data_IF_498285777557
#
_entry.id   IF_498285777557
#
_cell.length_a   1.000
_cell.length_b   1.000
_cell.length_c   1.000
_cell.angle_alpha   90.00
_cell.angle_beta   90.00
_cell.angle_gamma   90.00
#
_symmetry.space_group_name_H-M   'P 1'
#
loop_
_entity.id
_entity.type
_entity.pdbx_description
1 polymer ?
#
# COMPACT_ATOMS: atom_id res chain seq x y z
N UNK A 1 -16.66 41.19 -34.13
CA UNK A 1 -17.54 39.93 -34.29
C UNK A 1 -18.73 40.62 -35.73
N UNK A 2 -18.66 39.42 -36.54
CA UNK A 2 -19.27 39.41 -37.77
C UNK A 2 -20.76 38.66 -37.58
N UNK A 3 -21.45 39.08 -38.36
CA UNK A 3 -22.85 38.41 -37.82
C UNK A 3 -23.08 37.04 -38.47
N UNK A 4 -23.42 36.26 -37.60
CA UNK A 4 -22.90 34.62 -37.95
C UNK A 4 -21.75 33.88 -37.02
N UNK A 5 -21.34 34.72 -36.05
CA UNK A 5 -20.26 33.81 -34.86
C UNK A 5 -21.05 33.64 -33.69
N UNK A 6 -21.22 32.39 -33.68
CA UNK A 6 -21.67 31.65 -32.49
C UNK A 6 -20.52 31.94 -31.60
N UNK A 7 -21.22 32.27 -30.24
CA UNK A 7 -20.45 32.70 -28.96
C UNK A 7 -21.00 31.47 -27.96
N UNK A 8 -20.20 31.15 -27.02
CA UNK A 8 -20.71 30.02 -25.59
C UNK A 8 -20.81 30.91 -24.86
N UNK A 9 -22.14 30.75 -24.32
CA UNK A 9 -22.42 31.74 -22.94
C UNK A 9 -22.36 30.67 -21.78
N UNK A 10 -22.53 29.25 -21.66
CA UNK A 10 -22.49 28.55 -20.70
C UNK A 10 -21.29 27.60 -20.68
N UNK A 11 -20.10 27.69 -19.74
CA UNK A 11 -18.85 27.04 -19.30
C UNK A 11 -17.78 27.35 -20.21
N UNK A 12 -17.54 29.25 -21.16
CA UNK A 12 -16.84 29.48 -21.15
C UNK A 12 -15.38 29.29 -20.36
N UNK A 13 -15.21 29.32 -19.32
CA UNK A 13 -14.04 29.35 -18.22
C UNK A 13 -13.45 27.58 -18.02
N UNK A 14 -14.89 27.03 -17.87
CA UNK A 14 -13.53 25.38 -18.39
C UNK A 14 -13.92 24.90 -19.41
N UNK A 15 -13.91 25.29 -20.85
CA UNK A 15 -13.82 25.55 -22.16
C UNK A 15 -12.02 26.21 -22.04
N UNK A 16 -11.76 27.58 -21.82
CA UNK A 16 -10.32 28.06 -21.58
C UNK A 16 -9.38 27.01 -21.19
N UNK A 17 -9.70 26.84 -19.58
CA UNK A 17 -9.18 25.73 -18.86
C UNK A 17 -9.03 24.34 -19.11
N UNK A 18 -9.78 23.92 -20.17
CA UNK A 18 -9.19 22.64 -20.96
C UNK A 18 -8.38 22.97 -22.15
N UNK A 19 -8.14 24.07 -22.76
CA UNK A 19 -7.60 24.93 -23.83
C UNK A 19 -6.45 25.03 -23.41
N UNK A 20 -5.92 25.36 -22.05
CA UNK A 20 -4.40 25.77 -21.61
C UNK A 20 -3.94 24.44 -21.47
N UNK A 21 -4.49 23.34 -20.95
CA UNK A 21 -3.95 21.95 -20.26
C UNK A 21 -3.87 21.32 -22.10
N UNK A 22 -4.05 21.33 -22.84
CA UNK A 22 -4.02 20.90 -24.29
C UNK A 22 -3.10 21.93 -24.94
N UNK A 23 -2.57 23.03 -24.49
CA UNK A 23 -1.37 23.66 -25.06
C UNK A 23 -2.32 24.61 -26.48
N UNK A 24 -3.63 24.66 -26.59
CA UNK A 24 -4.45 25.16 -27.71
C UNK A 24 -4.55 26.94 -27.26
N UNK A 25 -5.11 27.70 -28.28
CA UNK A 25 -4.93 29.05 -27.91
C UNK A 25 -6.45 29.04 -26.93
N UNK A 26 -6.23 30.43 -25.75
CA UNK A 26 -7.22 30.51 -24.72
C UNK A 26 -7.67 32.33 -24.90
N UNK A 27 -7.84 32.49 -24.01
CA UNK A 27 -8.34 33.67 -23.87
C UNK A 27 -7.53 34.55 -22.84
N UNK A 28 -6.54 33.43 -22.29
CA UNK A 28 -5.30 33.88 -21.18
C UNK A 28 -3.67 33.50 -22.20
N UNK A 29 -3.84 33.10 -23.09
CA UNK A 29 -2.81 32.93 -24.13
C UNK A 29 -3.27 33.00 -25.44
N UNK A 30 -3.59 33.82 -26.19
CA UNK A 30 -4.30 33.65 -27.31
C UNK A 30 -3.02 33.31 -28.89
N UNK A 31 -1.72 33.44 -28.47
CA UNK A 31 -0.97 32.33 -29.30
C UNK A 31 -0.92 30.88 -29.14
N UNK A 32 -1.58 30.64 -28.17
CA UNK A 32 -1.08 29.01 -28.02
C UNK A 32 -0.03 28.95 -27.13
N UNK A 33 0.40 27.56 -26.73
CA UNK A 33 1.88 27.02 -26.75
C UNK A 33 2.14 26.13 -25.22
N UNK A 34 2.77 25.72 -25.20
CA UNK A 34 3.05 24.46 -23.93
C UNK A 34 3.00 25.22 -22.60
N UNK A 35 2.50 24.45 -22.17
CA UNK A 35 2.38 25.11 -20.70
C UNK A 35 3.22 25.28 -19.51
N UNK A 36 3.62 26.29 -19.12
CA UNK A 36 4.77 27.37 -18.65
C UNK A 36 4.36 26.21 -17.25
N UNK A 37 5.36 25.29 -17.39
CA UNK A 37 5.82 24.48 -15.90
C UNK A 37 6.78 25.39 -15.30
N UNK A 38 6.10 26.33 -14.35
CA UNK A 38 6.37 26.96 -12.85
C UNK A 38 7.23 26.28 -12.13
N UNK A 39 8.60 26.83 -11.77
CA UNK A 39 9.28 26.70 -10.67
C UNK A 39 9.93 25.88 -10.05
N UNK A 40 10.77 25.56 -10.19
CA UNK A 40 12.03 24.57 -9.37
C UNK A 40 12.41 25.11 -7.70
N UNK A 41 12.02 24.27 -7.02
CA UNK A 41 12.38 24.06 -5.61
C UNK A 41 13.45 23.01 -5.71
N UNK A 42 14.44 23.16 -5.50
CA UNK A 42 15.65 22.46 -5.18
C UNK A 42 15.44 21.60 -3.12
N UNK A 43 14.90 20.62 -3.64
CA UNK A 43 14.85 20.00 -2.24
C UNK A 43 15.47 18.24 -2.61
N UNK A 44 16.86 18.18 -2.43
CA UNK A 44 17.28 17.05 -2.82
C UNK A 44 17.04 16.20 -1.51
N UNK A 45 15.34 15.55 -1.31
CA UNK A 45 15.12 14.44 -0.29
C UNK A 45 14.91 13.41 -1.55
N UNK A 46 15.72 12.44 -1.27
CA UNK A 46 15.11 11.00 -1.89
C UNK A 46 14.26 10.36 -1.05
N UNK A 47 13.20 10.97 -1.29
CA UNK A 47 11.80 10.54 -0.62
C UNK A 47 11.16 9.25 -1.26
N UNK A 48 11.36 8.16 -1.01
CA UNK A 48 11.59 7.01 -1.53
C UNK A 48 9.60 6.71 -2.10
N UNK A 49 9.15 7.50 -2.33
CA UNK A 49 7.79 7.76 -2.81
C UNK A 49 7.36 5.70 -3.64
N UNK A 50 7.18 4.72 -2.43
CA UNK A 50 7.32 3.42 -3.47
C UNK A 50 5.53 3.38 -3.60
N UNK A 51 4.48 4.42 -3.85
CA UNK A 51 3.53 4.36 -4.32
C UNK A 51 3.28 4.86 -5.64
N UNK A 52 4.13 5.13 -6.28
CA UNK A 52 4.44 5.55 -7.85
C UNK A 52 4.68 4.14 -8.80
N UNK A 53 5.36 3.45 -8.34
CA UNK A 53 5.68 2.42 -8.74
C UNK A 53 5.65 0.55 -8.24
N UNK A 54 4.72 0.46 -7.61
CA UNK A 54 3.81 -0.88 -7.84
C UNK A 54 2.26 -0.90 -8.85
N UNK A 55 3.11 -0.71 -10.48
CA UNK A 55 2.16 -1.32 -11.34
C UNK A 55 2.29 -2.71 -10.91
N UNK A 56 1.37 -3.51 -10.29
CA UNK A 56 0.99 -4.35 -10.39
C UNK A 56 0.38 -4.62 -12.23
N UNK A 57 1.04 -5.42 -12.68
CA UNK A 57 0.38 -5.96 -13.41
C UNK A 57 0.69 -7.60 -13.18
N UNK A 58 -0.59 -8.18 -13.48
CA UNK A 58 -1.06 -9.74 -12.98
C UNK A 58 0.36 -10.83 -13.17
N UNK A 59 1.43 -10.35 -12.52
CA UNK A 59 2.15 -11.53 -11.94
C UNK A 59 1.93 -12.15 -10.87
N UNK A 60 1.38 -13.47 -11.61
CA UNK A 60 1.35 -14.60 -10.62
C UNK A 60 2.20 -15.89 -10.43
N UNK A 61 3.05 -16.52 -9.75
CA UNK A 61 4.15 -17.28 -9.53
C UNK A 61 3.73 -18.64 -9.07
N UNK A 62 3.92 -19.50 -9.92
CA UNK A 62 3.70 -20.14 -9.46
C UNK A 62 4.68 -21.21 -8.40
N UNK A 63 4.36 -21.55 -7.20
CA UNK A 63 5.18 -21.98 -6.06
C UNK A 63 4.63 -23.65 -5.65
N UNK A 64 5.67 -24.39 -4.85
CA UNK A 64 5.18 -25.29 -4.44
C UNK A 64 4.39 -25.23 -3.40
N UNK A 65 3.90 -26.46 -3.02
CA UNK A 65 2.86 -26.93 -1.65
C UNK A 65 3.70 -26.41 -0.75
N UNK A 66 4.95 -27.11 -0.62
CA UNK A 66 5.90 -26.82 0.38
C UNK A 66 6.40 -25.15 0.72
N UNK A 67 5.92 -24.46 -0.28
CA UNK A 67 6.24 -23.42 -0.41
C UNK A 67 5.46 -22.45 0.54
N UNK A 68 4.18 -22.54 0.20
CA UNK A 68 3.10 -22.52 0.08
C UNK A 68 3.02 -22.84 2.07
N UNK A 69 3.16 -23.74 2.32
CA UNK A 69 2.67 -24.34 3.83
C UNK A 69 4.10 -23.27 4.60
N UNK A 70 5.35 -23.37 4.10
CA UNK A 70 6.03 -22.79 4.83
C UNK A 70 5.74 -21.28 5.27
N UNK A 71 4.92 -20.39 4.54
CA UNK A 71 4.47 -19.44 4.51
C UNK A 71 3.48 -19.26 5.68
N UNK A 72 2.63 -20.44 6.07
CA UNK A 72 1.26 -20.18 6.91
C UNK A 72 1.87 -19.42 8.51
N UNK A 73 2.83 -20.12 8.86
CA UNK A 73 3.29 -19.34 10.31
C UNK A 73 3.68 -17.66 10.21
N UNK A 74 4.21 -16.97 9.28
CA UNK A 74 4.42 -15.95 9.05
C UNK A 74 2.36 -14.76 8.71
N UNK A 75 2.17 -15.55 7.44
CA UNK A 75 0.50 -15.40 7.82
C UNK A 75 -0.57 -15.05 9.24
N UNK A 76 -0.32 -16.00 10.24
CA UNK A 76 -0.87 -16.68 11.23
C UNK A 76 -0.26 -15.47 12.32
N UNK A 77 1.31 -14.95 12.46
CA UNK A 77 1.34 -13.89 12.79
C UNK A 77 1.13 -12.50 12.22
N UNK A 78 1.30 -12.35 11.04
CA UNK A 78 0.94 -11.60 10.69
C UNK A 78 -1.06 -10.76 11.04
N UNK A 79 -1.78 -11.33 10.78
CA UNK A 79 -2.73 -11.24 11.16
C UNK A 79 -3.02 -11.40 12.94
N UNK A 80 -2.12 -12.22 13.97
CA UNK A 80 -2.28 -11.70 14.96
C UNK A 80 -1.62 -10.17 15.52
N UNK A 81 -0.65 -10.16 15.04
CA UNK A 81 -0.15 -8.34 15.17
C UNK A 81 -1.41 -7.25 14.61
N UNK A 82 -1.98 -7.76 13.49
CA UNK A 82 -3.07 -7.08 12.75
C UNK A 82 -4.31 -6.86 14.08
N UNK A 83 -4.26 -8.49 14.59
CA UNK A 83 -5.66 -7.97 15.51
C UNK A 83 -5.40 -7.11 17.55
N UNK A 84 -3.85 -7.33 17.68
CA UNK A 84 -3.43 -7.55 19.06
C UNK A 84 -3.51 -5.27 18.32
N UNK A 85 -3.30 -4.71 17.05
CA UNK A 85 -3.75 -3.49 17.27
C UNK A 85 -4.55 -2.77 17.33
N UNK A 86 -5.76 -3.66 16.59
CA UNK A 86 -7.09 -3.41 16.29
C UNK A 86 -7.15 -3.55 17.75
N UNK A 87 -6.92 -4.23 18.97
CA UNK A 87 -7.54 -4.11 20.23
C UNK A 87 -6.48 -3.24 21.02
N UNK A 88 -5.51 -2.44 20.35
CA UNK A 88 -4.53 -1.44 21.18
C UNK A 88 -3.51 -2.18 22.17
N UNK A 89 -3.27 -3.68 21.91
CA UNK A 89 -2.28 -4.18 22.23
C UNK A 89 -1.25 -4.55 22.30
N UNK A 90 -0.11 -2.95 22.92
CA UNK A 90 1.01 -2.90 22.77
C UNK A 90 2.26 -4.27 23.11
N UNK A 91 1.61 -5.17 24.06
CA UNK A 91 2.33 -5.78 24.44
C UNK A 91 2.07 -7.11 24.10
N UNK A 92 0.89 -7.55 23.54
CA UNK A 92 0.86 -8.72 22.44
C UNK A 92 1.21 -8.56 21.08
N UNK A 93 0.70 -7.23 20.30
CA UNK A 93 1.52 -7.07 19.11
C UNK A 93 3.34 -6.88 19.31
N UNK A 94 3.87 -7.10 20.31
CA UNK A 94 5.58 -6.80 20.13
C UNK A 94 5.78 -8.09 20.77
N UNK A 95 5.19 -8.86 21.28
CA UNK A 95 5.34 -10.38 21.68
C UNK A 95 5.27 -11.21 20.29
N UNK A 96 3.86 -11.02 19.58
CA UNK A 96 4.30 -11.69 18.06
C UNK A 96 5.15 -10.96 16.93
N UNK A 97 5.10 -10.19 17.10
CA UNK A 97 6.16 -9.28 16.24
C UNK A 97 7.83 -10.15 16.85
N UNK A 98 7.89 -10.39 17.51
CA UNK A 98 9.05 -11.47 17.98
C UNK A 98 8.91 -13.06 17.87
N UNK A 99 7.50 -13.25 17.43
CA UNK A 99 7.79 -14.45 17.11
C UNK A 99 7.10 -14.38 15.75
N UNK A 100 6.89 -13.52 14.78
CA UNK A 100 7.14 -13.01 13.33
C UNK A 100 8.16 -13.47 12.92
N UNK A 101 9.30 -12.66 13.46
CA UNK A 101 10.36 -12.56 12.98
C UNK A 101 11.08 -13.75 13.04
N UNK A 102 10.85 -15.08 14.37
CA UNK A 102 11.39 -15.96 13.88
C UNK A 102 11.13 -17.05 13.12
N UNK A 103 9.64 -16.88 12.89
CA UNK A 103 9.16 -17.82 12.14
C UNK A 103 9.82 -17.38 10.20
N UNK A 104 9.75 -16.36 10.62
CA UNK A 104 10.24 -15.69 8.53
C UNK A 104 11.97 -15.96 8.83
N UNK A 105 12.37 -15.93 9.41
CA UNK A 105 13.99 -16.44 9.68
C UNK A 105 13.96 -17.88 9.11
N UNK A 106 12.81 -18.87 9.74
CA UNK A 106 12.76 -20.13 9.38
C UNK A 106 12.75 -20.56 8.22
N UNK A 107 12.15 -19.57 6.83
CA UNK A 107 11.87 -20.28 5.69
C UNK A 107 13.08 -20.12 4.77
N UNK A 108 13.19 -21.26 4.13
CA UNK A 108 14.27 -20.99 3.16
C UNK A 108 14.09 -20.69 1.73
N UNK A 109 15.20 -19.43 1.37
CA UNK A 109 14.83 -19.18 0.40
C UNK A 109 14.86 -20.41 -1.17
N UNK A 110 15.30 -21.56 -0.74
CA UNK A 110 15.41 -22.55 -2.03
C UNK A 110 13.95 -23.46 -1.78
N UNK A 111 12.92 -22.97 -1.40
CA UNK A 111 11.83 -23.23 -1.30
C UNK A 111 10.99 -22.93 -2.42
N UNK A 112 11.34 -21.36 -2.99
CA UNK A 112 11.41 -20.96 -3.85
C UNK A 112 12.07 -21.06 -5.25
N UNK A 113 11.62 -20.93 -6.71
CA UNK A 113 12.58 -21.02 -7.88
C UNK A 113 12.34 -20.10 -8.65
N UNK A 114 13.12 -20.32 -9.34
CA UNK A 114 13.28 -19.17 -10.57
C UNK A 114 13.16 -17.48 -10.41
N UNK A 115 11.96 -16.82 -10.80
CA UNK A 115 11.72 -15.35 -10.74
C UNK A 115 11.05 -14.91 -8.89
N UNK A 116 10.35 -16.67 -8.67
CA UNK A 116 9.48 -16.52 -7.27
C UNK A 116 10.80 -16.03 -6.21
N UNK A 117 11.76 -16.97 -6.53
CA UNK A 117 12.94 -17.11 -5.08
C UNK A 117 13.41 -15.47 -5.05
N UNK A 118 13.81 -14.62 -6.36
CA UNK A 118 14.25 -13.27 -6.17
C UNK A 118 12.83 -12.02 -5.75
N UNK A 119 11.59 -12.40 -6.04
CA UNK A 119 10.62 -12.30 -5.07
C UNK A 119 10.61 -12.19 -3.34
N UNK A 120 10.49 -13.31 -3.46
CA UNK A 120 10.72 -14.12 -1.93
C UNK A 120 11.92 -13.44 -1.06
N UNK A 121 12.92 -13.62 -1.93
CA UNK A 121 14.40 -12.66 -1.11
C UNK A 121 13.86 -11.05 -1.13
N UNK A 122 13.47 -10.38 -1.73
CA UNK A 122 13.52 -8.84 -1.89
C UNK A 122 12.31 -8.85 -0.56
N UNK A 123 11.11 -9.36 -1.02
CA UNK A 123 9.96 -9.03 -0.49
C UNK A 123 9.94 -9.50 1.39
N UNK A 124 10.95 -10.61 1.90
CA UNK A 124 11.43 -10.80 3.08
C UNK A 124 12.12 -10.21 3.78
N UNK A 125 13.09 -9.34 2.97
CA UNK A 125 14.08 -8.76 3.41
C UNK A 125 13.51 -7.23 3.92
N UNK A 126 12.64 -6.79 2.85
CA UNK A 126 11.96 -5.71 3.34
C UNK A 126 11.05 -5.83 4.93
N UNK A 127 10.25 -6.87 4.80
CA UNK A 127 9.37 -7.49 5.59
C UNK A 127 10.21 -7.41 7.35
N UNK A 128 11.63 -7.97 7.02
CA UNK A 128 12.82 -8.11 8.49
C UNK A 128 12.50 -6.84 8.74
N UNK A 129 13.25 -5.93 8.21
CA UNK A 129 13.56 -4.41 8.25
C UNK A 129 12.41 -4.22 8.93
N UNK A 130 11.49 -4.00 8.44
CA UNK A 130 10.47 -3.15 9.24
C UNK A 130 9.57 -3.88 10.80
N UNK A 131 9.75 -5.29 10.79
CA UNK A 131 9.47 -5.74 11.93
C UNK A 131 10.36 -6.21 13.10
N UNK A 132 11.53 -6.42 12.59
CA UNK A 132 13.19 -6.71 13.54
C UNK A 132 13.09 -5.17 14.56
N UNK A 133 12.40 -4.26 14.56
CA UNK A 133 12.27 -3.29 15.46
C UNK A 133 11.16 -3.53 16.84
N UNK A 134 9.67 -3.99 16.05
CA UNK A 134 8.83 -4.39 16.94
C UNK A 134 8.69 -4.32 18.40
N UNK A 135 9.87 -5.64 18.50
CA UNK A 135 10.15 -5.73 20.27
C UNK A 135 10.56 -4.89 20.95
N UNK A 136 11.04 -4.26 20.32
CA UNK A 136 11.86 -2.73 21.25
C UNK A 136 11.11 -1.24 20.71
N UNK A 137 10.07 -1.85 20.10
CA UNK A 137 8.62 -0.23 20.54
C UNK A 137 7.90 0.15 22.05
N UNK A 138 8.23 1.08 21.60
CA UNK A 138 7.57 1.60 23.28
C UNK A 138 5.96 2.28 22.69
N UNK A 139 5.43 2.83 21.77
CA UNK A 139 4.42 2.45 21.66
C UNK A 139 3.53 2.31 20.53
N UNK A 140 2.28 1.75 20.31
CA UNK A 140 1.52 1.77 19.55
C UNK A 140 1.35 2.46 17.86
N UNK A 141 1.65 3.74 17.89
CA UNK A 141 2.26 4.40 17.07
C UNK A 141 3.18 4.36 16.32
N UNK A 142 4.37 3.40 16.79
CA UNK A 142 5.62 2.93 15.91
C UNK A 142 5.05 1.88 15.37
N UNK A 143 4.34 1.14 16.29
CA UNK A 143 4.82 -0.56 15.67
C UNK A 143 3.51 -0.10 14.26
N UNK A 144 2.18 0.94 14.84
CA UNK A 144 1.44 1.26 13.49
C UNK A 144 2.19 1.63 12.20
N UNK A 145 3.27 1.80 12.42
CA UNK A 145 3.91 2.94 11.07
C UNK A 145 5.18 1.35 10.67
N UNK A 146 5.48 0.83 11.40
CA UNK A 146 6.08 -0.57 11.31
C UNK A 146 5.31 -1.96 10.24
N UNK A 147 3.87 -1.66 10.80
CA UNK A 147 2.99 -2.77 10.37
C UNK A 147 2.90 -2.07 9.24
N UNK A 148 2.29 -1.26 8.98
CA UNK A 148 2.27 -0.60 7.66
C UNK A 148 3.22 -0.70 6.29
N UNK A 149 4.43 -1.09 6.35
CA UNK A 149 5.24 -1.70 5.63
C UNK A 149 5.07 -3.04 5.58
N UNK A 150 4.92 -3.47 6.93
CA UNK A 150 5.00 -5.13 7.04
C UNK A 150 4.07 -5.40 5.98
N UNK A 151 2.58 -4.79 6.01
CA UNK A 151 1.14 -4.49 5.44
C UNK A 151 1.23 -5.09 3.79
N UNK A 152 1.97 -3.63 3.50
CA UNK A 152 2.38 -3.71 2.12
C UNK A 152 2.75 -5.36 1.29
N UNK A 153 3.84 -5.60 2.06
CA UNK A 153 4.86 -6.69 1.29
C UNK A 153 3.75 -8.15 1.61
N UNK A 154 3.28 -8.22 2.84
CA UNK A 154 2.47 -9.42 2.83
C UNK A 154 1.09 -9.68 2.05
N UNK A 155 0.77 -8.10 1.34
CA UNK A 155 -0.41 -8.29 0.41
C UNK A 155 0.05 -8.34 -0.98
N UNK A 156 1.33 -7.95 -1.12
CA UNK A 156 1.88 -8.67 -2.56
C UNK A 156 2.52 -10.21 -2.71
N UNK A 157 3.27 -10.72 -1.28
CA UNK A 157 3.52 -12.42 -1.05
C UNK A 157 2.19 -12.58 -1.39
N UNK A 158 0.82 -12.43 -0.47
CA UNK A 158 -0.62 -13.18 -1.06
C UNK A 158 -0.58 -13.19 -2.61
N UNK A 159 -0.44 -12.18 -3.24
CA UNK A 159 -1.34 -11.76 -4.90
C UNK A 159 -0.42 -12.42 -5.34
N UNK A 160 0.76 -12.23 -5.30
CA UNK A 160 1.66 -13.20 -6.31
C UNK A 160 2.04 -14.63 -6.08
N UNK A 161 2.07 -15.41 -4.82
CA UNK A 161 2.19 -16.73 -4.07
C UNK A 161 1.05 -17.66 -4.08
N UNK A 162 -0.52 -16.50 -3.84
CA UNK A 162 -1.94 -17.26 -3.54
C UNK A 162 -1.10 -18.64 -2.86
N UNK A 163 -0.55 -18.23 -0.84
CA UNK A 163 -0.39 -19.02 -0.63
C UNK A 163 -1.07 -19.41 0.39
N UNK A 164 -1.92 -18.91 0.83
CA UNK A 164 -3.56 -19.34 1.76
C UNK A 164 -4.22 -19.89 1.00
N UNK A 165 -5.05 -21.12 1.61
CA UNK A 165 -5.93 -21.64 1.02
C UNK A 165 -7.62 -21.19 1.23
N UNK A 166 -7.47 -20.52 2.12
CA UNK A 166 -8.66 -19.47 2.42
C UNK A 166 -8.75 -18.19 2.09
N UNK A 167 -9.83 -17.55 1.65
CA UNK A 167 -9.58 -16.32 0.80
C UNK A 167 -9.19 -15.20 2.09
N UNK A 168 -8.23 -14.20 1.60
CA UNK A 168 -7.88 -12.74 2.31
C UNK A 168 -8.40 -11.88 1.78
N UNK A 169 -8.88 -10.95 2.43
CA UNK A 169 -9.47 -10.02 2.23
C UNK A 169 -8.78 -8.14 2.40
N UNK A 170 -8.45 -7.49 1.25
CA UNK A 170 -7.85 -6.42 1.47
C UNK A 170 -8.80 -5.42 1.70
N UNK A 171 -8.51 -4.50 2.80
CA UNK A 171 -9.47 -3.37 3.62
C UNK A 171 -8.22 -2.40 3.50
N UNK A 172 -9.23 -1.45 3.46
CA UNK A 172 -8.20 -0.03 3.39
C UNK A 172 -8.77 1.63 4.35
N UNK A 173 -7.98 1.85 4.83
CA UNK A 173 -8.05 2.93 5.52
C UNK A 173 -7.45 4.30 4.43
N UNK A 174 -8.57 5.37 4.46
CA UNK A 174 -7.99 6.17 3.74
C UNK A 174 -7.07 7.46 4.89
N UNK A 175 -7.38 7.49 5.99
CA UNK A 175 -6.98 8.59 6.65
C UNK A 175 -5.19 7.93 7.29
N UNK A 176 -5.14 6.63 7.23
CA UNK A 176 -3.88 6.28 7.32
C UNK A 176 -2.73 6.72 7.27
N UNK A 177 -1.24 6.39 7.48
CA UNK A 177 -0.31 7.29 6.57
C UNK A 177 -0.40 8.25 6.54
N UNK A 178 -0.40 9.62 7.18
CA UNK A 178 -0.62 10.88 6.95
C UNK A 178 -1.90 11.36 6.26
N UNK A 179 -2.95 10.47 6.11
CA UNK A 179 -4.26 11.16 5.05
C UNK A 179 -3.40 10.35 3.38
N UNK A 180 -2.67 9.76 3.30
CA UNK A 180 -2.40 9.22 2.03
C UNK A 180 -2.72 7.51 1.91
N UNK A 181 -3.47 6.93 3.06
CA UNK A 181 -4.16 5.62 3.30
C UNK A 181 -3.18 4.71 3.19
N UNK A 182 -3.94 3.45 3.81
CA UNK A 182 -2.74 2.15 3.62
C UNK A 182 -3.63 1.14 3.73
N UNK A 183 -3.19 -0.08 3.21
CA UNK A 183 -3.94 -1.21 3.27
C UNK A 183 -3.98 -2.28 3.98
N UNK A 184 -4.79 -3.33 4.38
CA UNK A 184 -4.22 -4.70 5.29
C UNK A 184 -5.67 -5.92 4.46
N UNK A 185 -4.33 -7.23 5.33
CA UNK A 185 -5.13 -8.18 4.86
C UNK A 185 -6.05 -8.58 6.49
N UNK A 186 -6.79 -9.17 5.58
CA UNK A 186 -7.88 -9.70 6.96
C UNK A 186 -8.60 -10.70 6.72
N UNK A 187 -9.04 -11.58 7.23
CA UNK A 187 -9.60 -13.22 7.33
C UNK A 187 -11.65 -13.15 6.93
N UNK A 188 -11.85 -11.58 7.73
CA UNK A 188 -13.23 -11.18 7.56
C UNK A 188 -12.95 -9.67 7.08
N UNK A 189 -14.23 -9.93 5.86
CA UNK A 189 -14.67 -8.56 5.33
C UNK A 189 -15.28 -7.35 6.31
N UNK A 190 -15.25 -7.79 7.58
CA UNK A 190 -15.62 -6.76 8.63
C UNK A 190 -14.24 -5.89 8.92
N UNK A 191 -14.55 -4.48 8.67
CA UNK A 191 -13.50 -3.61 9.06
C UNK A 191 -13.26 -3.52 10.83
N UNK A 192 -12.36 -3.94 10.57
CA UNK A 192 -11.53 -3.76 12.26
C UNK A 192 -10.37 -2.97 11.44
N UNK A 193 -9.67 -1.52 12.07
CA UNK A 193 -8.84 -0.73 11.62
C UNK A 193 -7.39 -0.70 12.66
N UNK A 194 -6.57 -1.38 12.14
CA UNK A 194 -5.48 -1.64 12.94
C UNK A 194 -4.56 -0.22 13.13
N UNK A 195 -4.72 0.53 12.15
CA UNK A 195 -3.90 1.87 11.62
C UNK A 195 -4.49 2.86 13.10
N UNK A 196 -5.68 2.71 13.77
CA UNK A 196 -6.66 3.39 14.23
C UNK A 196 -6.86 2.66 16.15
N UNK A 197 -7.05 1.27 15.61
CA UNK A 197 -7.70 0.84 16.90
C UNK A 197 -8.77 1.01 17.52
N UNK A 198 -9.04 1.17 18.79
CA UNK A 198 -10.54 1.55 19.07
C UNK A 198 -10.25 2.94 18.73
N UNK A 199 -9.77 4.07 18.61
CA UNK A 199 -10.40 5.47 18.07
C UNK A 199 -10.86 5.26 17.04
N UNK A 200 -10.90 4.56 15.68
CA UNK A 200 -11.52 4.66 14.46
C UNK A 200 -11.71 3.05 13.82
N UNK A 201 -12.20 2.05 15.04
CA UNK A 201 -12.18 0.82 14.77
C UNK A 201 -12.94 0.30 13.42
N UNK A 202 -13.69 1.05 13.10
CA UNK A 202 -14.68 0.75 11.83
C UNK A 202 -14.15 1.92 10.98
N UNK A 203 -13.44 2.44 11.18
CA UNK A 203 -12.71 3.11 9.72
C UNK A 203 -12.13 2.90 8.57
N UNK A 204 -12.70 2.62 7.52
CA UNK A 204 -11.94 1.74 6.61
C UNK A 204 -12.97 0.97 4.73
N UNK A 205 -12.88 0.28 4.52
CA UNK A 205 -13.60 0.24 3.24
C UNK A 205 -12.81 -1.46 2.57
N UNK A 206 -13.71 -2.53 2.67
CA UNK A 206 -13.09 -3.93 1.53
C UNK A 206 -12.96 -3.10 -0.18
N UNK A 207 -11.45 -3.61 -0.28
CA UNK A 207 -10.86 -3.12 -1.50
C UNK A 207 -10.63 -4.17 -2.49
N UNK A 208 -10.61 -5.02 -2.04
CA UNK A 208 -10.76 -6.91 -3.11
C UNK A 208 -10.67 -7.61 -2.28
N UNK A 209 -10.36 -8.84 -2.52
CA UNK A 209 -10.34 -10.53 -1.87
C UNK A 209 -9.37 -10.94 -2.53
N UNK A 210 -8.33 -11.87 -2.42
CA UNK A 210 -7.16 -12.49 -2.95
C UNK A 210 -7.29 -14.42 -2.35
#
# INVERSE_FOLDING_TARGET
>A
LQAGEEIAVNGTFSIDAAAQLAGKPSMMNPEGGPAMTGHNHGDTGVQNDFRSSITIENESYNVSQEAKTALTPIFEDYLAIKDALVNDDLEKAKNTGSRFIKNLGSIKKSLFTGEAQQVWINQSSEIKKAVEQIPNMNTLDEIRKSFEKVSIHMIYIERVFNANSEALYILHCPMANSNKGADWLSSSREIRNPYYGEAMLTCGSVRGEL
#
